data_IF_380483724288
#
_entry.id   IF_380483724288
#
_cell.length_a   1.000
_cell.length_b   1.000
_cell.length_c   1.000
_cell.angle_alpha   90.00
_cell.angle_beta   90.00
_cell.angle_gamma   90.00
#
_symmetry.space_group_name_H-M   'P 1'
#
loop_
_entity.id
_entity.type
_entity.pdbx_description
1 polymer ?
#
# COMPACT_ATOMS: atom_id res chain seq x y z
N UNK A 1 -21.21 5.98 -9.45
CA UNK A 1 -20.55 7.11 -8.60
C UNK A 1 -21.28 8.42 -8.62
N UNK A 2 -21.62 8.99 -9.71
CA UNK A 2 -22.15 10.31 -9.93
C UNK A 2 -23.64 10.53 -9.92
N UNK A 3 -24.11 9.54 -9.91
CA UNK A 3 -25.56 9.53 -9.60
C UNK A 3 -25.77 9.19 -8.55
N UNK A 4 -25.15 8.33 -7.42
CA UNK A 4 -25.05 8.36 -6.66
C UNK A 4 -24.79 9.35 -5.39
N UNK A 5 -24.01 10.08 -5.96
CA UNK A 5 -23.12 11.09 -4.99
C UNK A 5 -24.60 12.43 -5.44
N UNK A 6 -25.59 12.56 -6.34
CA UNK A 6 -26.45 13.39 -6.56
C UNK A 6 -27.71 13.21 -5.85
N UNK A 7 -27.53 11.80 -5.28
CA UNK A 7 -28.72 11.26 -5.09
C UNK A 7 -28.76 11.48 -3.26
N UNK A 8 -26.80 11.44 -2.59
CA UNK A 8 -26.69 11.17 -1.25
C UNK A 8 -27.16 12.89 -0.76
N UNK A 9 -27.55 12.72 0.40
CA UNK A 9 -28.29 14.09 1.41
C UNK A 9 -26.83 15.02 1.27
N UNK A 10 -27.41 15.74 1.15
CA UNK A 10 -26.78 17.18 0.96
C UNK A 10 -26.12 17.47 2.45
N UNK A 11 -24.47 17.49 2.92
CA UNK A 11 -23.88 17.23 4.20
C UNK A 11 -23.27 18.62 4.34
N UNK A 12 -23.37 19.52 5.37
CA UNK A 12 -22.96 20.74 5.88
C UNK A 12 -21.76 20.66 6.39
N UNK A 13 -20.50 20.61 5.72
CA UNK A 13 -19.32 20.52 6.17
C UNK A 13 -18.93 21.62 6.19
N UNK A 14 -18.62 20.85 7.65
CA UNK A 14 -17.65 22.62 8.17
C UNK A 14 -16.14 21.88 8.22
N UNK A 15 -15.52 23.15 7.65
CA UNK A 15 -14.14 22.57 7.89
C UNK A 15 -13.08 22.64 8.98
N UNK A 16 -12.37 21.58 9.55
CA UNK A 16 -11.61 21.74 10.80
C UNK A 16 -10.54 22.34 10.27
N UNK A 17 -10.33 23.06 11.01
CA UNK A 17 -8.75 23.69 11.05
C UNK A 17 -7.77 22.96 11.65
N UNK A 18 -8.38 21.85 12.55
CA UNK A 18 -6.70 21.07 12.85
C UNK A 18 -6.43 20.17 11.78
N UNK A 19 -7.27 19.78 10.96
CA UNK A 19 -7.19 18.89 9.51
C UNK A 19 -6.43 19.54 8.57
N UNK A 20 -6.54 20.69 8.76
CA UNK A 20 -5.86 22.19 7.49
C UNK A 20 -4.42 21.92 8.36
N UNK A 21 -4.47 22.32 9.44
CA UNK A 21 -2.60 22.46 10.33
C UNK A 21 -1.98 21.14 10.32
N UNK A 22 -2.88 20.44 10.12
CA UNK A 22 -1.70 18.76 10.12
C UNK A 22 -1.31 18.45 8.79
N UNK A 23 -2.24 19.05 7.61
CA UNK A 23 -2.06 18.77 6.21
C UNK A 23 -1.04 19.60 5.82
N UNK A 24 -1.02 20.81 6.53
CA UNK A 24 -0.18 21.73 6.29
C UNK A 24 1.68 21.73 6.83
N UNK A 25 1.55 21.42 8.24
CA UNK A 25 2.36 20.49 8.95
C UNK A 25 3.26 19.24 8.13
N UNK A 26 2.37 18.46 7.56
CA UNK A 26 2.84 17.25 6.75
C UNK A 26 3.88 18.17 5.77
N UNK A 27 3.12 18.52 4.73
CA UNK A 27 3.48 19.28 3.37
C UNK A 27 5.20 20.00 4.04
N UNK A 28 4.98 21.01 4.87
CA UNK A 28 6.36 21.52 5.47
C UNK A 28 7.06 20.42 5.80
N UNK A 29 7.01 19.77 6.41
CA UNK A 29 8.28 18.29 6.85
C UNK A 29 8.74 17.78 5.54
N UNK A 30 8.42 18.38 4.77
CA UNK A 30 9.30 17.88 2.79
C UNK A 30 10.32 18.39 2.88
N UNK A 31 10.05 19.89 3.49
CA UNK A 31 11.72 20.65 2.81
C UNK A 31 12.99 20.83 3.59
N UNK A 32 12.30 20.43 5.09
CA UNK A 32 13.84 20.05 5.79
C UNK A 32 14.38 18.78 5.58
N UNK A 33 13.87 17.81 4.65
CA UNK A 33 14.29 16.34 4.06
C UNK A 33 15.49 16.24 3.96
N UNK A 34 16.33 15.26 3.47
CA UNK A 34 17.42 15.43 3.15
C UNK A 34 17.36 13.99 1.93
N UNK A 35 16.63 13.45 1.66
CA UNK A 35 16.28 11.79 0.43
C UNK A 35 15.90 12.11 -0.47
N UNK A 36 16.40 12.09 -2.00
CA UNK A 36 15.56 12.92 -3.14
C UNK A 36 14.43 11.67 -3.29
N UNK A 37 13.29 12.30 -3.22
CA UNK A 37 12.04 11.29 -3.90
C UNK A 37 12.30 10.38 -4.60
N UNK A 38 12.87 10.57 -5.73
CA UNK A 38 12.82 9.41 -7.01
C UNK A 38 13.93 8.39 -6.71
N UNK A 39 15.40 8.92 -6.08
CA UNK A 39 15.74 7.71 -5.03
C UNK A 39 14.94 6.33 -4.57
N UNK A 40 13.91 6.92 -3.84
CA UNK A 40 13.49 6.21 -2.80
C UNK A 40 12.03 5.40 -3.88
N UNK A 41 11.57 6.00 -5.15
CA UNK A 41 10.94 5.59 -5.83
C UNK A 41 11.22 4.72 -6.74
N UNK A 42 12.89 4.59 -7.23
CA UNK A 42 13.66 3.49 -7.57
C UNK A 42 13.80 2.79 -6.90
N UNK A 43 13.97 2.54 -5.85
CA UNK A 43 14.66 1.44 -4.75
C UNK A 43 13.24 0.57 -4.52
N UNK A 44 12.28 1.58 -3.94
CA UNK A 44 10.88 0.70 -4.12
C UNK A 44 10.51 -0.03 -5.31
N UNK A 45 10.64 0.80 -6.55
CA UNK A 45 10.30 0.14 -7.84
C UNK A 45 11.36 -1.28 -7.88
N UNK A 46 12.62 -1.18 -7.81
CA UNK A 46 13.32 -2.67 -7.70
C UNK A 46 12.74 -3.81 -6.43
N UNK A 47 12.91 -3.29 -5.17
CA UNK A 47 12.12 -4.12 -4.23
C UNK A 47 10.81 -5.03 -4.46
N UNK A 48 9.92 -4.13 -5.42
CA UNK A 48 8.77 -4.58 -5.70
C UNK A 48 8.99 -5.58 -6.91
N UNK A 49 9.41 -5.18 -7.96
CA UNK A 49 9.53 -5.87 -9.25
C UNK A 49 10.57 -6.98 -8.92
N UNK A 50 11.46 -7.10 -7.29
CA UNK A 50 12.13 -8.64 -7.01
C UNK A 50 11.46 -9.51 -6.34
N UNK A 51 10.68 -8.73 -5.21
CA UNK A 51 10.12 -9.30 -4.66
C UNK A 51 8.43 -9.72 -4.65
N UNK A 52 7.77 -8.51 -5.54
CA UNK A 52 5.94 -8.79 -5.14
C UNK A 52 6.07 -8.92 -6.70
N UNK A 53 6.72 -9.41 -7.63
CA UNK A 53 6.52 -9.82 -9.01
C UNK A 53 5.73 -10.57 -9.58
N UNK A 54 5.44 -11.35 -10.38
CA UNK A 54 5.12 -12.05 -11.45
C UNK A 54 4.32 -13.89 -10.42
N UNK A 55 5.88 -13.96 -9.91
CA UNK A 55 6.06 -14.85 -8.74
C UNK A 55 6.49 -14.27 -7.79
N UNK A 56 5.98 -15.20 -6.48
CA UNK A 56 6.71 -14.64 -5.22
C UNK A 56 6.76 -15.88 -4.15
N UNK A 57 7.34 -15.43 -3.43
CA UNK A 57 7.46 -16.70 -2.50
C UNK A 57 7.85 -15.83 -0.85
N UNK A 58 7.09 -16.43 -0.05
CA UNK A 58 6.98 -15.76 1.53
C UNK A 58 7.76 -14.90 1.94
N UNK A 59 9.37 -15.85 1.41
CA UNK A 59 10.64 -14.95 2.32
C UNK A 59 11.10 -13.99 1.63
N UNK A 60 10.65 -13.74 0.11
CA UNK A 60 10.57 -12.49 -0.71
C UNK A 60 10.21 -11.56 -0.36
N UNK A 61 8.58 -11.87 -0.34
CA UNK A 61 7.74 -10.75 0.43
C UNK A 61 7.80 -10.21 1.70
N UNK A 62 8.19 -10.98 2.51
CA UNK A 62 8.86 -10.56 3.95
C UNK A 62 9.80 -9.67 3.92
N UNK A 63 10.90 -9.61 3.18
CA UNK A 63 12.29 -8.89 2.78
C UNK A 63 11.63 -7.62 1.78
N UNK A 64 10.99 -7.62 1.03
CA UNK A 64 10.29 -6.44 0.61
C UNK A 64 9.68 -5.81 1.34
N UNK A 65 9.06 -6.34 2.25
CA UNK A 65 8.07 -5.39 3.40
C UNK A 65 8.89 -4.67 4.15
N UNK A 66 10.57 -5.07 4.73
CA UNK A 66 11.46 -4.97 5.79
C UNK A 66 11.77 -3.90 4.59
N UNK A 67 12.44 -3.78 3.23
CA UNK A 67 12.32 -2.92 2.97
C UNK A 67 11.69 -1.50 2.14
N UNK A 68 10.75 -1.60 2.30
CA UNK A 68 9.70 -0.85 2.36
C UNK A 68 9.39 -0.24 3.86
N UNK A 69 9.20 -0.61 4.58
CA UNK A 69 9.25 -0.45 6.18
C UNK A 69 10.51 0.64 6.11
N UNK A 70 11.93 0.26 6.20
CA UNK A 70 13.00 1.41 5.77
C UNK A 70 12.83 2.00 4.96
N UNK A 71 12.30 2.25 3.54
CA UNK A 71 12.36 3.44 2.90
C UNK A 71 11.69 4.34 3.43
N UNK A 72 10.28 4.11 4.21
CA UNK A 72 9.41 4.74 4.78
C UNK A 72 10.06 5.55 5.73
N UNK A 73 11.00 4.82 6.97
CA UNK A 73 11.29 5.97 7.59
C UNK A 73 12.55 7.38 7.32
N UNK A 74 12.46 7.34 5.67
CA UNK A 74 13.53 8.42 4.96
C UNK A 74 12.52 9.36 5.19
N UNK A 75 13.45 10.37 5.26
CA UNK A 75 12.73 11.83 5.42
C UNK A 75 13.40 12.32 3.94
N UNK A 76 12.05 12.64 2.93
CA UNK A 76 12.21 13.26 1.62
C UNK A 76 12.05 14.47 1.42
N UNK A 77 12.90 14.92 0.49
CA UNK A 77 13.20 16.14 0.25
C UNK A 77 12.75 16.70 -0.59
N UNK A 78 11.82 17.81 -0.73
CA UNK A 78 11.09 18.47 -1.21
C UNK A 78 12.56 19.68 -1.48
N UNK A 79 12.82 19.51 -2.97
CA UNK A 79 14.04 20.72 -3.15
C UNK A 79 13.10 22.18 -3.86
N UNK A 80 11.96 22.12 -4.28
CA UNK A 80 11.19 23.66 -4.51
C UNK A 80 9.64 22.66 -4.27
N UNK A 81 8.56 24.03 -5.01
CA UNK A 81 7.17 23.13 -5.08
C UNK A 81 6.73 21.98 -5.81
N UNK A 82 8.01 22.24 -7.04
CA UNK A 82 7.31 20.80 -8.47
C UNK A 82 7.61 19.69 -7.74
N UNK A 83 8.90 19.85 -6.77
CA UNK A 83 9.04 18.69 -6.52
C UNK A 83 8.18 18.20 -5.06
N UNK A 84 7.68 18.90 -4.60
CA UNK A 84 6.89 18.78 -3.26
C UNK A 84 5.60 17.51 -3.81
N UNK A 85 4.83 17.32 -4.96
CA UNK A 85 4.08 16.17 -5.49
C UNK A 85 4.71 14.68 -5.83
N UNK A 86 5.92 14.85 -5.76
CA UNK A 86 6.49 14.04 -5.69
C UNK A 86 7.21 13.43 -4.73
N UNK A 87 6.94 14.24 -3.47
CA UNK A 87 7.04 13.50 -2.42
C UNK A 87 5.77 12.91 -1.64
N UNK A 88 4.72 13.87 -1.52
CA UNK A 88 3.62 12.90 -1.85
C UNK A 88 2.97 11.61 -2.38
N UNK A 89 3.54 11.74 -3.85
CA UNK A 89 3.44 10.83 -4.90
C UNK A 89 4.52 9.35 -4.01
N UNK A 90 5.76 9.80 -3.55
CA UNK A 90 6.26 8.50 -2.76
C UNK A 90 6.04 8.18 -1.77
N UNK A 91 5.53 8.72 -0.71
CA UNK A 91 4.54 8.45 0.11
C UNK A 91 3.29 7.69 0.07
N UNK A 92 2.54 7.97 -1.00
CA UNK A 92 1.39 7.23 -1.29
C UNK A 92 2.04 5.66 -2.10
N UNK A 93 3.10 5.99 -2.86
CA UNK A 93 3.31 4.43 -3.70
C UNK A 93 3.66 3.47 -2.37
N UNK A 94 4.72 4.06 -0.97
CA UNK A 94 5.38 3.69 -0.02
C UNK A 94 3.86 3.10 0.87
N UNK A 95 2.75 3.49 0.73
CA UNK A 95 1.85 3.04 1.55
C UNK A 95 0.98 1.79 0.86
N UNK A 96 1.19 2.23 0.02
CA UNK A 96 0.26 1.28 -1.52
C UNK A 96 0.64 -0.29 -1.14
N UNK A 97 2.29 -0.05 -1.46
CA UNK A 97 3.25 -1.21 -2.09
C UNK A 97 3.32 -2.16 -0.37
N UNK A 98 3.16 -1.27 0.97
CA UNK A 98 2.88 -1.71 1.98
C UNK A 98 2.09 -2.81 2.08
N UNK A 99 0.44 -2.70 1.06
CA UNK A 99 -0.43 -2.65 1.78
C UNK A 99 -0.88 -3.85 0.60
N UNK A 100 -0.21 -4.19 -0.76
CA UNK A 100 -0.08 -5.18 -1.64
C UNK A 100 0.88 -6.25 -1.12
N UNK A 101 2.12 -5.73 -0.13
CA UNK A 101 2.78 -7.23 0.25
C UNK A 101 1.98 -7.88 1.48
N UNK A 102 2.03 -6.82 2.37
CA UNK A 102 1.03 -7.41 3.36
C UNK A 102 -0.18 -8.17 2.97
N UNK A 103 -1.26 -8.08 2.58
CA UNK A 103 -2.12 -8.64 1.94
C UNK A 103 -1.50 -9.83 0.93
N UNK A 104 -0.14 -9.86 0.31
CA UNK A 104 0.47 -11.59 -0.25
C UNK A 104 1.07 -12.43 0.92
N UNK A 105 1.55 -11.32 1.39
CA UNK A 105 1.77 -12.11 2.71
C UNK A 105 1.00 -13.49 3.31
N UNK A 106 -0.47 -12.56 3.90
CA UNK A 106 -1.20 -13.10 4.61
C UNK A 106 -2.16 -14.28 3.80
N UNK A 107 -2.30 -13.98 1.98
CA UNK A 107 -2.80 -14.73 1.50
C UNK A 107 -1.67 -16.08 0.96
N UNK A 108 -1.75 -16.90 1.79
CA UNK A 108 -1.28 -18.66 1.53
C UNK A 108 -1.26 -19.60 0.58
N UNK A 109 -2.06 -19.00 -0.67
CA UNK A 109 -2.52 -19.72 -1.73
C UNK A 109 -1.82 -19.03 -3.27
N UNK A 110 -2.34 -19.86 -3.54
CA UNK A 110 -1.85 -19.31 -5.41
C UNK A 110 -2.88 -19.09 -6.00
N UNK A 111 -3.74 -18.37 -7.08
CA UNK A 111 -5.14 -17.88 -7.36
C UNK A 111 -5.40 -16.45 -8.47
N UNK A 112 -5.09 -16.71 -9.38
CA UNK A 112 -5.37 -15.89 -10.51
C UNK A 112 -4.05 -15.14 -10.35
N UNK A 113 -3.80 -13.94 -11.03
CA UNK A 113 -2.71 -13.18 -11.00
C UNK A 113 -1.93 -13.25 -9.83
N UNK A 114 -1.99 -13.59 -8.17
CA UNK A 114 -1.05 -14.37 -7.29
C UNK A 114 -0.80 -15.37 -7.41
N UNK A 115 0.65 -15.63 -7.28
CA UNK A 115 1.43 -17.30 -7.37
C UNK A 115 2.22 -16.96 -6.67
N UNK A 116 2.05 -17.97 -5.31
CA UNK A 116 3.02 -18.57 -4.47
C UNK A 116 3.51 -19.66 -4.97
N UNK A 117 5.04 -19.62 -5.40
CA UNK A 117 5.96 -20.80 -5.76
C UNK A 117 6.54 -21.95 -4.81
N UNK A 118 6.27 -21.33 -3.17
CA UNK A 118 6.20 -21.78 -1.78
C UNK A 118 5.03 -22.49 -1.27
N UNK A 119 4.12 -22.60 -1.94
CA UNK A 119 3.05 -22.89 -1.71
C UNK A 119 2.33 -23.97 -2.57
N UNK A 120 2.10 -25.50 -1.88
CA UNK A 120 1.62 -26.41 -2.64
C UNK A 120 0.28 -26.39 -1.98
N UNK A 121 -1.31 -26.55 -2.62
CA UNK A 121 -2.34 -26.28 -2.27
C UNK A 121 -3.32 -27.34 -2.99
N UNK A 122 -4.35 -27.96 -2.69
CA UNK A 122 -4.87 -28.95 -2.83
C UNK A 122 -6.19 -28.55 -3.23
N UNK A 123 -6.66 -27.73 -3.00
CA UNK A 123 -7.95 -26.78 -3.65
C UNK A 123 -7.76 -26.00 -4.62
N UNK A 124 -8.64 -25.84 -5.16
CA UNK A 124 -8.86 -24.96 -6.49
C UNK A 124 -9.46 -23.44 -6.25
N UNK A 125 -9.63 -23.10 -7.38
CA UNK A 125 -10.85 -21.35 -6.90
C UNK A 125 -11.67 -21.38 -6.33
N UNK A 126 -12.68 -22.98 -6.50
CA UNK A 126 -14.37 -23.14 -6.29
C UNK A 126 -14.28 -23.72 -4.80
N UNK A 127 -13.39 -24.27 -4.15
CA UNK A 127 -13.15 -24.63 -3.24
C UNK A 127 -11.89 -23.85 -1.85
N UNK A 128 -11.35 -23.25 -2.18
CA UNK A 128 -10.39 -22.09 -1.59
C UNK A 128 -10.74 -22.12 -0.06
N UNK A 129 -9.89 -22.26 0.85
CA UNK A 129 -10.75 -21.96 2.28
C UNK A 129 -10.66 -20.17 2.57
N UNK A 130 -9.86 -19.88 1.42
CA UNK A 130 -9.77 -18.30 1.76
C UNK A 130 -10.84 -17.11 0.45
N UNK A 131 -11.41 -16.49 1.08
CA UNK A 131 -12.04 -15.18 0.98
C UNK A 131 -11.39 -14.15 0.56
N UNK A 132 -11.78 -12.67 0.91
CA UNK A 132 -11.35 -11.68 0.85
C UNK A 132 -10.54 -11.48 1.81
N UNK A 133 -8.99 -10.49 1.15
CA UNK A 133 -8.20 -10.14 2.04
C UNK A 133 -8.96 -8.73 2.40
N UNK A 134 -8.87 -7.88 3.38
CA UNK A 134 -9.03 -6.94 3.85
C UNK A 134 -7.62 -6.31 4.57
N UNK A 135 -7.67 -5.05 4.17
CA UNK A 135 -6.13 -4.21 4.38
C UNK A 135 -6.47 -2.54 5.05
N UNK A 136 -5.66 -2.32 5.75
CA UNK A 136 -5.61 -1.04 6.20
C UNK A 136 -4.57 -0.42 6.64
N UNK A 137 -4.30 0.91 7.23
CA UNK A 137 -2.75 1.62 7.54
C UNK A 137 -2.49 0.75 9.23
N UNK A 138 -3.51 0.08 9.74
CA UNK A 138 -3.62 0.20 11.32
C UNK A 138 -4.50 -1.97 11.60
N UNK A 139 -4.82 -2.45 10.55
CA UNK A 139 -5.42 -3.61 10.79
C UNK A 139 -5.35 -4.42 9.16
N UNK A 140 -5.50 -5.75 9.11
CA UNK A 140 -5.83 -6.88 8.19
C UNK A 140 -6.06 -7.94 8.73
N UNK A 141 -6.45 -8.33 7.42
CA UNK A 141 -7.54 -9.70 7.79
C UNK A 141 -7.43 -10.49 6.43
N UNK A 142 -7.70 -12.08 6.48
CA UNK A 142 -8.49 -12.78 5.41
C UNK A 142 -9.64 -13.42 6.13
N UNK A 143 -10.91 -13.39 5.30
CA UNK A 143 -12.12 -14.19 5.49
C UNK A 143 -11.37 -15.48 4.97
N UNK A 144 -12.25 -16.74 6.13
CA UNK A 144 -11.84 -18.18 5.91
C UNK A 144 -13.56 -18.78 5.84
N UNK A 145 -13.82 -19.45 4.84
CA UNK A 145 -14.38 -20.53 5.04
C UNK A 145 -15.00 -20.85 3.52
N UNK A 146 -16.06 -22.29 3.54
CA UNK A 146 -16.44 -22.89 1.99
C UNK A 146 -17.96 -21.43 1.62
N UNK A 147 -18.11 -21.38 0.63
CA UNK A 147 -19.17 -21.32 0.03
C UNK A 147 -20.25 -22.33 -0.01
N UNK A 148 -20.90 -21.77 0.94
CA UNK A 148 -22.32 -22.42 1.56
C UNK A 148 -23.45 -22.29 0.27
#
# INVERSE_FOLDING_TARGET
AGESAGKAKKRNISLDEGQIDLQEKRLAAFYPGEVNPATVARSLQTAMWEGAGIFRTGSDLEKTLEIINHLSTLKLKAANRCNLIDCCTVQNMLTTASLVVRGAILRKESRGAHVRKDVTQAWDVSNSPYRHTFLSLCDEGIETGVWK
#
